data_IF_539038287537
#
_entry.id   IF_539038287537
#
_cell.length_a   1.000
_cell.length_b   1.000
_cell.length_c   1.000
_cell.angle_alpha   90.00
_cell.angle_beta   90.00
_cell.angle_gamma   90.00
#
_symmetry.space_group_name_H-M   'P 1'
#
loop_
_entity.id
_entity.type
_entity.pdbx_description
1 polymer ?
#
# COMPACT_ATOMS: atom_id res chain seq x y z
N UNK A 1 3.21 -8.59 -10.53
CA UNK A 1 3.96 -6.48 -11.17
C UNK A 1 4.66 -6.26 -10.86
N UNK A 2 5.18 -6.09 -9.36
CA UNK A 2 6.39 -5.66 -8.79
C UNK A 2 7.67 -6.94 -9.20
N UNK A 3 7.27 -7.68 -8.97
CA UNK A 3 8.42 -9.24 -8.82
C UNK A 3 8.54 -9.14 -10.57
N UNK A 4 8.00 -8.89 -11.68
CA UNK A 4 8.09 -8.63 -12.73
C UNK A 4 8.75 -7.72 -13.29
N UNK A 5 8.70 -6.94 -12.74
CA UNK A 5 9.90 -5.41 -12.65
C UNK A 5 10.96 -5.78 -12.50
N UNK A 6 11.25 -6.18 -11.18
CA UNK A 6 12.43 -6.02 -10.69
C UNK A 6 13.32 -7.67 -11.28
N UNK A 7 12.54 -8.73 -11.79
CA UNK A 7 12.97 -9.63 -12.22
C UNK A 7 13.80 -8.98 -13.58
N UNK A 8 13.21 -8.19 -14.21
CA UNK A 8 13.59 -7.60 -15.86
C UNK A 8 14.43 -6.72 -15.72
N UNK A 9 15.03 -6.17 -14.10
CA UNK A 9 15.99 -5.16 -13.82
C UNK A 9 14.97 -3.68 -14.80
N UNK A 10 13.57 -3.76 -14.63
CA UNK A 10 13.05 -2.44 -14.96
C UNK A 10 12.60 -1.66 -13.50
N UNK A 11 13.33 -0.71 -13.33
CA UNK A 11 13.65 0.57 -12.21
C UNK A 11 12.87 1.54 -12.46
N UNK A 12 12.00 1.67 -13.50
CA UNK A 12 11.12 2.80 -13.65
C UNK A 12 10.09 3.42 -12.47
N UNK A 13 9.58 2.14 -12.22
CA UNK A 13 8.98 2.68 -10.92
C UNK A 13 9.48 3.50 -9.48
N UNK A 14 11.48 2.93 -9.39
CA UNK A 14 11.59 4.01 -8.85
C UNK A 14 11.61 5.45 -8.65
N UNK A 15 11.95 6.10 -9.54
CA UNK A 15 11.89 6.96 -9.99
C UNK A 15 10.40 8.11 -10.01
N UNK A 16 9.59 7.23 -10.48
CA UNK A 16 7.99 7.40 -10.80
C UNK A 16 7.23 7.41 -9.22
N UNK A 17 7.78 6.64 -8.11
CA UNK A 17 7.53 7.15 -6.59
C UNK A 17 8.57 7.65 -5.29
N UNK A 18 9.15 7.94 -6.10
CA UNK A 18 10.91 8.51 -5.37
C UNK A 18 11.23 7.56 -4.42
N UNK A 19 11.00 6.11 -4.61
CA UNK A 19 11.49 5.11 -3.83
C UNK A 19 13.24 5.71 -3.98
N UNK A 20 14.29 5.29 -2.87
CA UNK A 20 15.17 4.63 -2.75
C UNK A 20 16.14 3.75 -3.15
N UNK A 21 15.44 2.79 -3.80
CA UNK A 21 16.58 2.29 -4.57
C UNK A 21 14.49 0.79 -4.89
N UNK A 22 15.06 0.12 -5.71
CA UNK A 22 14.37 -1.34 -5.95
C UNK A 22 13.86 -1.89 -4.93
N UNK A 23 12.36 -2.02 -4.64
CA UNK A 23 12.47 -2.61 -3.73
C UNK A 23 11.34 -4.30 -3.64
N UNK A 24 11.42 -5.26 -3.18
CA UNK A 24 10.53 -6.31 -3.10
C UNK A 24 9.23 -6.46 -2.44
N UNK A 25 9.11 -5.85 -1.54
CA UNK A 25 7.87 -5.47 -0.34
C UNK A 25 6.88 -4.33 -1.11
N UNK A 26 5.95 -5.02 -0.95
CA UNK A 26 4.56 -4.14 -1.49
C UNK A 26 4.36 -3.03 -0.74
N UNK A 27 4.55 -2.97 0.32
CA UNK A 27 3.39 -2.66 1.22
C UNK A 27 4.66 -1.13 1.74
N UNK A 28 5.84 -1.68 1.46
CA UNK A 28 7.18 -0.29 1.11
C UNK A 28 6.38 0.45 -0.34
N UNK A 29 6.48 -0.17 -1.28
CA UNK A 29 5.60 0.28 -2.51
C UNK A 29 4.82 1.06 -2.33
N UNK A 30 3.62 0.51 -1.48
CA UNK A 30 2.23 1.16 -1.53
C UNK A 30 2.15 2.49 -0.79
N UNK A 31 2.89 2.41 0.31
CA UNK A 31 3.09 3.69 1.36
C UNK A 31 3.88 4.53 0.51
N UNK A 32 4.94 4.59 0.01
CA UNK A 32 5.42 5.45 -0.89
C UNK A 32 4.77 5.92 -1.72
N UNK A 33 3.65 5.34 -2.57
CA UNK A 33 2.89 5.86 -3.35
C UNK A 33 1.96 6.45 -2.37
N UNK A 34 1.21 6.38 -1.67
CA UNK A 34 0.62 7.09 -0.66
C UNK A 34 0.95 8.52 -0.26
N UNK A 35 2.01 8.31 0.41
CA UNK A 35 3.27 9.99 0.65
C UNK A 35 2.83 10.49 -0.76
N UNK A 36 3.76 10.00 -1.57
CA UNK A 36 4.07 11.20 -2.84
C UNK A 36 2.70 11.69 -3.79
N UNK A 37 1.65 11.06 -3.35
CA UNK A 37 0.63 11.61 -3.99
C UNK A 37 -0.68 11.80 -2.91
N UNK A 38 -0.39 11.96 -1.90
CA UNK A 38 -1.08 12.55 -0.72
C UNK A 38 -2.48 11.87 0.24
N UNK A 39 -2.02 10.24 -0.21
CA UNK A 39 -3.32 9.34 -0.38
C UNK A 39 -3.33 8.92 0.73
N UNK A 40 -4.54 9.45 1.44
CA UNK A 40 -4.24 9.26 3.13
C UNK A 40 -6.16 9.12 3.41
N UNK A 41 -6.67 8.46 4.02
CA UNK A 41 -8.40 8.48 4.70
C UNK A 41 -8.16 8.97 6.36
N UNK A 42 -8.87 9.32 6.68
CA UNK A 42 -8.75 9.84 7.85
C UNK A 42 -9.80 8.92 8.54
N UNK A 43 -9.64 8.35 9.21
CA UNK A 43 -10.32 7.23 10.26
C UNK A 43 -10.69 7.57 11.45
N UNK A 44 -12.20 6.98 12.35
CA UNK A 44 -12.14 7.49 13.26
C UNK A 44 -11.99 5.88 14.17
N UNK A 45 -11.43 6.07 15.48
CA UNK A 45 -11.10 4.76 16.16
C UNK A 45 -12.14 5.45 17.74
N UNK A 46 -12.73 4.02 18.15
CA UNK A 46 -12.96 4.33 19.59
C UNK A 46 -12.10 4.98 20.54
N UNK A 47 -11.80 5.33 21.40
CA UNK A 47 -10.42 5.97 22.12
C UNK A 47 -10.00 5.17 23.02
N UNK A 48 -10.84 3.97 23.33
CA UNK A 48 -11.05 3.24 24.57
C UNK A 48 -10.27 2.06 24.41
N UNK A 49 -9.10 2.07 25.49
CA UNK A 49 -8.11 0.83 25.40
C UNK A 49 -8.75 -0.08 26.56
N UNK A 50 -8.17 -1.47 26.11
CA UNK A 50 -8.98 -2.08 26.97
C UNK A 50 -8.48 -2.80 28.22
N UNK A 51 -7.94 -1.56 28.95
CA UNK A 51 -7.24 -1.41 30.58
C UNK A 51 -7.70 -0.93 31.84
N UNK A 52 -8.67 0.22 31.05
CA UNK A 52 -9.63 1.04 31.83
C UNK A 52 -11.04 0.30 32.68
N UNK A 53 -10.38 0.10 33.64
CA UNK A 53 -11.53 -0.82 34.67
C UNK A 53 -12.69 0.24 34.86
N UNK A 54 -13.54 -0.95 34.75
CA UNK A 54 -15.14 -0.39 34.96
C UNK A 54 -15.23 0.62 36.76
N UNK A 55 -15.95 1.80 35.90
CA UNK A 55 -16.77 2.54 36.98
C UNK A 55 -17.73 3.63 36.34
N UNK A 56 -18.82 2.67 36.68
CA UNK A 56 -20.51 3.26 35.83
C UNK A 56 -20.61 4.55 35.70
N UNK A 57 -21.34 5.01 34.83
CA UNK A 57 -22.48 5.91 34.84
C UNK A 57 -22.08 7.36 34.31
N UNK A 58 -21.35 7.91 34.26
CA UNK A 58 -20.61 9.13 33.57
C UNK A 58 -20.17 9.29 31.69
N UNK A 59 -19.55 7.94 31.65
CA UNK A 59 -18.50 7.81 30.72
C UNK A 59 -19.27 7.90 28.67
N UNK A 60 -20.55 7.49 29.77
CA UNK A 60 -21.86 7.30 28.03
C UNK A 60 -22.24 8.65 27.33
N UNK A 61 -21.46 10.01 27.70
CA UNK A 61 -21.58 11.28 27.33
C UNK A 61 -21.02 11.22 25.63
N UNK A 62 -19.37 11.03 26.22
CA UNK A 62 -18.29 11.52 25.19
C UNK A 62 -17.83 10.53 24.46
N UNK A 63 -18.65 10.73 23.27
CA UNK A 63 -17.95 9.86 22.02
C UNK A 63 -16.39 10.23 21.36
N UNK A 64 -15.44 10.29 22.11
CA UNK A 64 -14.23 10.42 21.82
C UNK A 64 -13.88 9.55 21.17
N UNK A 65 -14.05 9.88 19.60
CA UNK A 65 -13.40 9.42 18.68
C UNK A 65 -11.96 10.43 17.95
N UNK A 66 -11.06 9.19 18.15
CA UNK A 66 -9.82 10.12 17.52
C UNK A 66 -9.89 9.39 16.28
N UNK A 67 -9.60 10.70 15.79
CA UNK A 67 -9.04 11.10 13.88
C UNK A 67 -7.67 10.68 14.00
N UNK A 68 -7.29 9.34 12.90
CA UNK A 68 -6.51 8.94 13.10
C UNK A 68 -6.07 9.57 11.21
N UNK A 69 -4.57 9.29 10.85
CA UNK A 69 -4.95 9.16 9.23
C UNK A 69 -3.58 8.74 9.01
N UNK A 70 -4.49 7.73 8.17
CA UNK A 70 -3.68 6.05 7.83
C UNK A 70 -3.51 6.15 5.97
N UNK A 71 -2.61 5.49 5.27
CA UNK A 71 -2.14 5.48 4.07
C UNK A 71 -3.98 4.65 3.40
N UNK A 72 -4.19 5.26 2.01
CA UNK A 72 -4.76 4.64 1.40
C UNK A 72 -4.18 3.83 0.75
N UNK A 73 -3.94 2.62 0.84
CA UNK A 73 -2.99 1.60 0.04
C UNK A 73 -4.37 1.11 -1.20
N UNK A 74 -5.78 1.22 -0.88
CA UNK A 74 -6.59 0.45 -2.15
C UNK A 74 -6.31 1.65 -3.21
N UNK A 75 -6.13 3.09 -3.13
CA UNK A 75 -6.26 4.65 -3.64
C UNK A 75 -4.96 3.98 -4.38
N UNK A 76 -3.69 3.76 -3.98
CA UNK A 76 -2.21 3.76 -4.55
C UNK A 76 -1.89 2.30 -5.12
N UNK A 77 -2.64 1.34 -4.96
CA UNK A 77 -2.93 0.06 -5.93
C UNK A 77 -3.50 0.70 -7.25
N UNK A 78 -4.57 1.19 -7.14
CA UNK A 78 -5.41 1.88 -8.52
C UNK A 78 -4.55 2.50 -9.02
N UNK A 79 -4.24 3.62 -8.80
CA UNK A 79 -3.13 4.97 -8.83
C UNK A 79 -2.27 3.76 -9.76
N UNK A 80 -1.47 3.27 -9.16
CA UNK A 80 -0.60 2.17 -10.06
C UNK A 80 -0.76 1.18 -11.08
N UNK A 81 -1.92 0.57 -10.96
CA UNK A 81 -2.64 -0.01 -12.10
C UNK A 81 -2.66 1.26 -13.32
N UNK A 82 -3.36 2.01 -12.89
CA UNK A 82 -3.89 3.01 -13.96
C UNK A 82 -2.78 3.78 -14.63
N UNK A 83 -1.46 3.91 -13.73
CA UNK A 83 -0.15 4.70 -14.75
C UNK A 83 0.49 3.12 -15.76
N UNK A 84 0.13 2.13 -15.13
CA UNK A 84 0.45 1.05 -16.51
C UNK A 84 -0.57 0.98 -17.09
N UNK A 85 -1.37 0.94 -16.91
CA UNK A 85 -2.82 0.78 -18.41
C UNK A 85 -2.09 2.57 -19.51
N UNK A 86 -1.64 3.08 -18.78
CA UNK A 86 -1.18 4.76 -19.27
C UNK A 86 0.43 4.83 -19.69
N UNK A 87 0.75 3.13 -19.66
CA UNK A 87 2.19 2.91 -20.17
C UNK A 87 3.31 3.66 -19.90
N UNK A 88 3.02 4.33 -18.61
CA UNK A 88 4.46 4.87 -17.16
C UNK A 88 5.69 4.03 -17.23
N UNK A 89 5.34 3.01 -17.10
CA UNK A 89 6.10 1.98 -17.06
C UNK A 89 6.64 1.28 -18.24
N UNK A 90 6.75 2.14 -19.61
CA UNK A 90 7.30 1.54 -21.00
C UNK A 90 6.47 0.22 -21.30
N UNK A 91 6.90 0.13 -22.49
CA UNK A 91 6.09 -1.35 -23.24
C UNK A 91 6.28 -2.59 -22.31
N UNK A 92 5.30 -3.31 -21.68
CA UNK A 92 5.56 -4.25 -20.97
C UNK A 92 4.68 -5.44 -21.47
N UNK A 93 5.45 -6.66 -21.72
CA UNK A 93 4.79 -8.06 -22.11
C UNK A 93 4.67 -8.84 -21.21
N UNK A 94 4.07 -9.44 -20.62
CA UNK A 94 3.83 -10.86 -19.68
C UNK A 94 4.38 -12.40 -20.69
N UNK A 95 5.15 -13.21 -20.04
CA UNK A 95 5.18 -14.24 -21.00
C UNK A 95 4.99 -15.83 -20.00
N UNK A 96 4.20 -16.26 -20.52
CA UNK A 96 4.00 -17.62 -19.35
C UNK A 96 5.24 -18.40 -18.23
N UNK A 97 6.18 -17.93 -18.81
CA UNK A 97 7.53 -18.63 -17.80
C UNK A 97 7.54 -17.23 -16.86
N UNK A 98 6.88 -15.87 -17.42
CA UNK A 98 6.80 -14.87 -15.83
C UNK A 98 5.87 -15.66 -14.70
N UNK A 99 4.96 -16.30 -15.31
CA UNK A 99 3.61 -16.28 -14.48
C UNK A 99 4.26 -17.90 -13.88
N UNK A 100 4.88 -18.39 -14.07
CA UNK A 100 5.13 -19.87 -13.47
C UNK A 100 6.91 -19.83 -12.35
N UNK A 101 7.40 -18.33 -12.77
CA UNK A 101 8.18 -18.08 -11.81
C UNK A 101 7.70 -17.05 -10.64
N UNK A 102 6.68 -16.59 -11.16
CA UNK A 102 6.26 -15.91 -10.01
C UNK A 102 5.21 -16.46 -8.86
N UNK A 103 4.82 -18.03 -9.50
CA UNK A 103 4.19 -18.62 -8.59
C UNK A 103 4.71 -19.34 -7.12
N UNK A 104 6.27 -19.60 -7.43
CA UNK A 104 7.15 -19.89 -6.42
C UNK A 104 7.47 -18.75 -5.34
N UNK A 105 7.00 -17.69 -6.00
CA UNK A 105 7.49 -16.28 -5.31
C UNK A 105 5.81 -15.88 -4.33
N UNK A 106 4.64 -16.13 -4.80
CA UNK A 106 3.64 -15.96 -3.80
C UNK A 106 3.15 -16.99 -2.86
N UNK A 107 3.14 -18.14 -3.40
CA UNK A 107 2.75 -19.77 -2.39
C UNK A 107 4.10 -19.72 -1.25
N UNK A 108 5.40 -18.99 -1.15
CA UNK A 108 6.04 -18.80 0.35
C UNK A 108 6.38 -17.94 1.05
N UNK A 109 5.40 -17.61 0.43
CA UNK A 109 5.05 -15.49 1.19
C UNK A 109 4.15 -16.50 2.49
#
# INVERSE_FOLDING_TARGET
MLFWLNRRQRTEYVSLFDLPGPTTDVNELLISVCFKNKFFLTVSKPSWLPNEIETSDELFKSNITQKMVIPDIKRAAFHILSLFNKRYFGPVTFLPEDEKLADNFFHLA
#
